data_IF_059829366299
#
_entry.id   IF_059829366299
#
_cell.length_a   1.000
_cell.length_b   1.000
_cell.length_c   1.000
_cell.angle_alpha   90.00
_cell.angle_beta   90.00
_cell.angle_gamma   90.00
#
_symmetry.space_group_name_H-M   'P 1'
#
loop_
_entity.id
_entity.type
_entity.pdbx_description
1 polymer ?
#
# COMPACT_ATOMS: atom_id res chain seq x y z
N UNK A 1 -9.25 -17.87 -3.50
CA UNK A 1 -9.22 -17.16 -4.80
C UNK A 1 -10.48 -17.06 -4.98
N UNK A 2 -11.20 -15.62 -5.93
CA UNK A 2 -12.46 -15.44 -5.91
C UNK A 2 -13.09 -15.13 -7.19
N UNK A 3 -13.41 -15.09 -8.17
CA UNK A 3 -14.25 -14.86 -9.29
C UNK A 3 -15.49 -14.45 -10.01
N UNK A 4 -15.43 -13.59 -10.57
CA UNK A 4 -16.57 -13.28 -11.25
C UNK A 4 -17.15 -13.56 -13.01
N UNK A 5 -17.92 -12.95 -13.40
CA UNK A 5 -17.74 -13.04 -14.94
C UNK A 5 -16.81 -12.35 -15.87
N UNK A 6 -15.94 -11.49 -15.05
CA UNK A 6 -14.88 -10.49 -15.79
C UNK A 6 -13.83 -11.44 -15.62
N UNK A 7 -13.54 -11.71 -14.51
CA UNK A 7 -12.33 -12.48 -13.75
C UNK A 7 -11.86 -13.12 -12.75
N UNK A 8 -10.81 -13.18 -12.30
CA UNK A 8 -10.24 -13.79 -10.65
C UNK A 8 -9.40 -12.79 -9.62
N UNK A 9 -9.53 -12.99 -8.69
CA UNK A 9 -8.82 -12.12 -7.93
C UNK A 9 -8.07 -12.83 -6.52
N UNK A 10 -7.35 -12.45 -5.98
CA UNK A 10 -6.82 -12.68 -4.42
C UNK A 10 -7.35 -12.03 -3.61
N UNK A 11 -8.93 -13.00 -2.82
CA UNK A 11 -9.27 -11.81 -1.52
C UNK A 11 -8.73 -12.16 -0.20
N UNK A 12 -7.84 -11.46 -0.02
CA UNK A 12 -7.77 -11.27 1.95
C UNK A 12 -8.55 -11.85 2.68
N UNK A 13 -8.75 -12.60 3.30
CA UNK A 13 -9.54 -12.45 4.85
C UNK A 13 -8.93 -12.42 5.83
N UNK A 14 -9.44 -12.04 7.08
CA UNK A 14 -8.84 -11.90 8.57
C UNK A 14 -9.26 -12.45 9.39
N UNK A 15 -9.13 -13.66 10.31
CA UNK A 15 -9.26 -14.80 11.51
C UNK A 15 -10.86 -15.06 11.29
N UNK A 16 -11.66 -14.00 11.83
CA UNK A 16 -13.16 -14.79 11.90
C UNK A 16 -13.86 -14.65 10.83
N UNK A 17 -13.20 -14.42 9.47
CA UNK A 17 -14.17 -14.35 8.67
C UNK A 17 -14.07 -15.40 7.68
N UNK A 18 -13.06 -15.96 8.20
CA UNK A 18 -12.40 -17.67 7.55
C UNK A 18 -13.17 -18.45 7.75
N UNK A 19 -14.17 -18.54 8.92
CA UNK A 19 -15.07 -19.84 9.54
C UNK A 19 -16.06 -19.81 8.66
N UNK A 20 -16.90 -18.95 8.06
CA UNK A 20 -18.23 -18.76 7.64
C UNK A 20 -18.38 -18.64 6.02
N UNK A 21 -16.54 -19.00 5.13
CA UNK A 21 -16.62 -19.35 3.66
C UNK A 21 -16.18 -20.52 3.48
N UNK A 22 -17.10 -21.13 2.33
CA UNK A 22 -16.44 -22.31 1.44
C UNK A 22 -16.11 -22.46 0.43
N UNK A 23 -15.21 -23.08 -0.33
CA UNK A 23 -15.34 -23.39 -2.07
C UNK A 23 -16.10 -23.65 -2.51
N UNK A 24 -16.40 -22.98 -3.85
CA UNK A 24 -17.69 -23.21 -4.57
C UNK A 24 -19.02 -22.66 -4.04
N UNK A 25 -18.53 -21.77 -3.00
CA UNK A 25 -20.16 -20.42 -2.64
C UNK A 25 -19.97 -19.63 -2.98
N UNK A 26 -20.66 -18.91 -3.57
CA UNK A 26 -21.11 -17.79 -4.06
C UNK A 26 -21.68 -16.82 -3.03
N UNK A 27 -20.35 -15.81 -2.99
CA UNK A 27 -20.40 -14.27 -2.13
C UNK A 27 -20.90 -12.96 -2.82
N UNK A 28 -21.39 -12.75 -1.87
CA UNK A 28 -21.52 -11.46 -1.83
C UNK A 28 -20.92 -10.29 -0.74
N UNK A 29 -20.21 -9.44 -1.83
CA UNK A 29 -19.26 -8.51 -1.01
C UNK A 29 -19.49 -7.52 -0.86
N UNK A 30 -19.72 -6.78 -0.11
CA UNK A 30 -20.24 -5.53 0.28
C UNK A 30 -18.92 -4.64 0.69
N UNK A 31 -18.68 -2.98 0.39
CA UNK A 31 -17.85 -2.52 0.80
C UNK A 31 -16.47 -2.63 0.99
N UNK A 32 -16.27 -3.79 0.10
CA UNK A 32 -15.03 -4.46 -0.37
C UNK A 32 -13.98 -3.78 -0.77
N UNK A 33 -12.80 -3.20 -0.56
CA UNK A 33 -11.31 -2.12 -1.50
C UNK A 33 -10.20 -3.28 -2.09
N UNK A 34 -9.66 -2.96 -2.73
CA UNK A 34 -8.74 -2.70 -3.60
C UNK A 34 -7.40 -2.34 -3.01
N UNK A 35 -5.88 -3.21 -2.42
CA UNK A 35 -4.93 -2.62 -2.00
C UNK A 35 -4.06 -3.34 -3.33
N UNK A 36 -3.13 -2.63 -3.45
CA UNK A 36 -1.21 -3.69 -4.18
C UNK A 36 -0.60 -4.05 -2.79
N UNK A 37 -0.54 -5.16 -3.22
CA UNK A 37 0.82 -5.67 -1.84
C UNK A 37 1.98 -6.03 -3.51
N UNK A 38 2.99 -5.45 -2.99
CA UNK A 38 4.25 -5.87 -3.85
C UNK A 38 4.15 -5.39 -5.04
N UNK A 39 2.98 -4.69 -5.38
CA UNK A 39 2.43 -4.13 -6.89
C UNK A 39 1.11 -4.96 -7.92
N UNK A 40 0.68 -6.18 -7.02
CA UNK A 40 -0.28 -6.41 -7.11
C UNK A 40 -1.56 -6.82 -6.61
N UNK A 41 -2.62 -6.48 -7.60
CA UNK A 41 -3.99 -6.69 -6.40
C UNK A 41 -4.45 -7.94 -5.66
N UNK A 42 -5.01 -6.72 -4.23
CA UNK A 42 -5.40 -8.00 -3.55
C UNK A 42 -6.85 -7.16 -3.26
N UNK A 43 -8.05 -7.99 -3.47
CA UNK A 43 -9.02 -7.54 -2.44
C UNK A 43 -9.14 -8.21 -0.99
N UNK A 44 -9.67 -6.79 -0.54
CA UNK A 44 -9.93 -7.01 1.15
C UNK A 44 -11.16 -6.47 1.21
N UNK A 45 -11.90 -6.71 2.85
CA UNK A 45 -13.12 -6.59 3.46
C UNK A 45 -12.36 -5.52 4.51
N UNK A 46 -12.64 -4.78 4.98
CA UNK A 46 -12.16 -3.97 6.14
C UNK A 46 -13.54 -4.02 7.04
N UNK A 47 -13.11 -3.27 8.39
CA UNK A 47 -13.95 -2.88 9.30
C UNK A 47 -15.30 -2.72 8.82
N UNK A 48 -16.18 -1.57 7.78
CA UNK A 48 -16.87 -1.58 7.71
C UNK A 48 -17.63 -2.37 6.46
N UNK A 49 -16.81 -3.98 5.93
CA UNK A 49 -17.17 -4.30 4.37
C UNK A 49 -18.00 -5.84 5.43
N UNK A 50 -18.84 -5.95 4.63
CA UNK A 50 -19.77 -7.12 5.04
C UNK A 50 -19.39 -8.42 3.79
N UNK A 51 -19.72 -9.75 3.84
CA UNK A 51 -19.86 -10.76 2.92
C UNK A 51 -20.96 -11.65 3.46
N UNK A 52 -21.92 -12.24 2.84
CA UNK A 52 -22.80 -12.77 2.94
C UNK A 52 -22.86 -14.30 1.83
N UNK A 53 -23.58 -14.98 2.08
CA UNK A 53 -23.84 -15.88 0.86
C UNK A 53 -25.31 -15.78 -0.18
N UNK A 54 -24.94 -15.63 -0.91
CA UNK A 54 -26.00 -15.60 -2.08
C UNK A 54 -26.18 -16.69 -2.89
N UNK A 55 -27.35 -16.58 -3.29
CA UNK A 55 -28.10 -17.50 -3.98
C UNK A 55 -28.07 -17.44 -5.66
N UNK A 56 -27.39 -16.20 -6.30
CA UNK A 56 -27.11 -15.47 -7.32
C UNK A 56 -26.15 -17.01 -8.07
N UNK A 57 -26.40 -16.98 -9.35
CA UNK A 57 -25.30 -18.07 -10.16
C UNK A 57 -24.63 -16.99 -11.43
N UNK A 58 -23.79 -17.42 -10.53
CA UNK A 58 -22.54 -17.43 -11.30
C UNK A 58 -21.69 -17.37 -12.26
N UNK A 59 -21.28 -17.73 -13.40
CA UNK A 59 -20.10 -18.07 -14.10
C UNK A 59 -18.96 -17.67 -14.09
N UNK A 60 -17.80 -18.32 -13.34
CA UNK A 60 -16.52 -17.28 -13.07
C UNK A 60 -15.58 -17.75 -14.16
N UNK A 61 -15.00 -16.07 -14.54
CA UNK A 61 -13.81 -16.23 -15.63
C UNK A 61 -12.41 -16.63 -15.16
N UNK A 62 -11.83 -18.25 -15.16
CA UNK A 62 -10.83 -18.14 -14.51
C UNK A 62 -8.95 -17.99 -15.52
N UNK A 63 -10.05 -17.18 -16.75
CA UNK A 63 -8.85 -16.81 -17.82
C UNK A 63 -7.87 -15.81 -16.98
N UNK A 64 -8.73 -14.47 -16.85
CA UNK A 64 -8.35 -13.17 -16.75
C UNK A 64 -7.99 -13.47 -15.35
N UNK A 65 -6.57 -13.24 -14.59
CA UNK A 65 -6.01 -13.00 -13.51
C UNK A 65 -6.00 -11.80 -12.92
N UNK A 66 -6.46 -10.72 -12.45
CA UNK A 66 -6.34 -9.48 -11.97
C UNK A 66 -5.10 -9.12 -11.43
N UNK A 67 -5.01 -10.35 -10.21
CA UNK A 67 -3.96 -10.33 -9.16
C UNK A 67 -2.46 -10.65 -9.61
N UNK A 68 -2.54 -11.04 -10.52
CA UNK A 68 -0.95 -11.28 -11.36
C UNK A 68 -0.49 -9.96 -11.78
N UNK A 69 -1.03 -9.36 -12.70
CA UNK A 69 -0.70 -7.89 -13.19
C UNK A 69 -0.08 -7.07 -12.06
N UNK A 70 1.24 -6.58 -12.23
CA UNK A 70 1.80 -5.72 -11.92
C UNK A 70 1.66 -3.92 -12.11
N UNK A 71 0.91 -3.46 -11.02
CA UNK A 71 0.98 -1.91 -11.35
C UNK A 71 1.80 -1.45 -10.28
N UNK A 72 2.33 0.31 -11.09
CA UNK A 72 2.90 0.81 -10.33
C UNK A 72 2.26 1.60 -8.85
N UNK A 73 2.34 1.65 -8.27
CA UNK A 73 2.07 2.64 -7.13
C UNK A 73 2.14 4.37 -7.38
N UNK A 74 0.86 5.09 -8.12
CA UNK A 74 0.92 6.35 -8.66
C UNK A 74 0.77 7.05 -7.48
N UNK A 75 2.04 7.34 -6.69
CA UNK A 75 1.75 8.64 -5.68
C UNK A 75 1.92 9.62 -6.30
N UNK A 76 1.14 10.41 -6.25
CA UNK A 76 0.44 11.04 -6.29
C UNK A 76 1.25 12.60 -5.65
N UNK A 77 1.88 12.78 -6.25
CA UNK A 77 3.37 14.10 -6.32
C UNK A 77 2.95 15.55 -6.42
N UNK A 78 1.48 16.14 -5.98
CA UNK A 78 0.55 16.71 -6.46
C UNK A 78 1.09 17.88 -5.21
N UNK A 79 1.92 17.74 -4.07
CA UNK A 79 2.16 18.21 -2.94
C UNK A 79 3.44 19.01 -2.67
N UNK A 80 3.99 19.00 -4.21
CA UNK A 80 5.37 19.89 -3.97
C UNK A 80 5.19 21.09 -4.86
N UNK A 81 3.79 21.55 -5.24
CA UNK A 81 4.02 22.63 -5.79
C UNK A 81 3.78 24.12 -5.91
N UNK A 82 2.96 23.99 -4.40
CA UNK A 82 2.22 25.10 -3.64
C UNK A 82 3.63 25.34 -2.16
N UNK A 83 4.74 25.83 -2.32
CA UNK A 83 5.60 26.06 -1.47
C UNK A 83 6.49 26.60 -1.11
N UNK A 84 7.01 26.69 -2.72
CA UNK A 84 7.94 27.99 -2.66
C UNK A 84 7.97 28.89 -3.34
N UNK A 85 6.61 29.66 -2.95
CA UNK A 85 7.01 31.19 -3.60
C UNK A 85 6.44 32.22 -2.35
N UNK A 86 7.34 32.42 -1.27
CA UNK A 86 7.27 33.17 -0.21
C UNK A 86 8.14 33.89 1.24
N UNK A 87 9.05 33.66 0.65
CA UNK A 87 10.22 34.68 1.29
C UNK A 87 11.55 34.72 0.79
N UNK A 88 11.20 36.30 0.19
CA UNK A 88 13.04 36.36 -0.13
C UNK A 88 12.72 38.14 0.01
N UNK A 89 12.31 38.53 1.48
CA UNK A 89 11.73 39.87 1.92
C UNK A 89 11.90 39.99 3.35
N UNK A 90 13.20 40.09 4.03
CA UNK A 90 13.73 40.48 5.15
C UNK A 90 14.88 40.67 5.40
N UNK A 91 16.12 41.42 5.07
CA UNK A 91 16.33 42.07 6.57
C UNK A 91 17.36 41.95 7.77
N UNK A 92 18.18 41.62 7.71
CA UNK A 92 19.24 41.16 8.67
C UNK A 92 18.99 41.28 9.92
N UNK A 93 19.96 40.76 10.57
CA UNK A 93 20.62 40.42 12.03
C UNK A 93 21.01 39.12 12.35
N UNK A 94 22.51 39.49 12.67
CA UNK A 94 23.35 38.37 13.70
C UNK A 94 23.38 36.87 13.48
N UNK A 95 24.56 36.27 12.97
CA UNK A 95 25.83 36.61 13.49
C UNK A 95 26.37 36.07 15.06
N UNK A 96 26.22 34.84 14.54
CA UNK A 96 27.19 33.77 15.22
C UNK A 96 27.58 32.67 14.88
N UNK A 97 28.67 32.75 14.77
CA UNK A 97 29.51 31.83 14.32
C UNK A 97 29.85 30.71 15.41
N UNK A 98 29.84 29.35 15.26
CA UNK A 98 30.13 28.71 16.24
C UNK A 98 31.57 27.54 15.37
N UNK A 99 32.61 27.82 15.09
CA UNK A 99 33.38 27.03 14.33
C UNK A 99 34.22 26.27 15.50
N UNK A 100 34.27 24.69 15.50
CA UNK A 100 35.22 23.65 16.03
C UNK A 100 34.53 22.71 16.41
N UNK A 101 34.98 21.50 15.43
CA UNK A 101 35.36 20.29 15.73
C UNK A 101 36.17 19.48 14.74
N UNK A 102 37.45 19.47 14.80
CA UNK A 102 38.41 19.02 14.71
C UNK A 102 39.24 18.12 15.33
N UNK A 103 39.48 17.16 14.71
CA UNK A 103 39.78 15.97 14.58
C UNK A 103 40.92 15.75 15.85
N UNK A 104 40.67 14.21 16.82
CA UNK A 104 41.87 13.38 16.81
C UNK A 104 40.79 12.04 17.58
N UNK A 105 41.22 10.78 17.03
CA UNK A 105 42.35 10.10 17.53
C UNK A 105 42.25 8.97 15.99
N UNK A 106 43.67 9.05 15.53
CA UNK A 106 44.13 7.60 14.55
C UNK A 106 45.26 6.99 16.00
N UNK A 107 45.57 5.84 16.25
CA UNK A 107 46.28 4.88 16.92
C UNK A 107 46.02 3.57 16.03
N UNK A 108 46.39 3.38 14.99
CA UNK A 108 47.16 2.19 14.70
C UNK A 108 47.35 0.70 16.08
N UNK A 109 47.24 -0.25 15.78
CA UNK A 109 47.96 -1.09 16.41
C UNK A 109 47.22 -2.86 16.04
N UNK A 110 48.35 -3.22 14.47
CA UNK A 110 47.97 -4.23 13.95
C UNK A 110 48.55 -5.46 15.27
N UNK A 111 48.60 -6.53 15.32
CA UNK A 111 48.93 -7.82 15.88
C UNK A 111 47.56 -9.19 15.80
N UNK A 112 47.35 -9.75 15.17
CA UNK A 112 48.07 -11.05 14.13
C UNK A 112 48.18 -10.87 12.38
#
# INVERSE_FOLDING_TARGET
>A
IVADDTGKITLTLWDDQTKDIRDGEVLKIDNGYISLLRGHMRLNVGKYGAMAESEEEIEPNEELDMSEKEYEYQYNNYNNRYGNQGNRGNGGRGGFGNNRRSNYNRNDDNEE
#
